data_IF_661096592437
#
_entry.id   IF_661096592437
#
_cell.length_a   1.000
_cell.length_b   1.000
_cell.length_c   1.000
_cell.angle_alpha   90.00
_cell.angle_beta   90.00
_cell.angle_gamma   90.00
#
_symmetry.space_group_name_H-M   'P 1'
#
loop_
_entity.id
_entity.type
_entity.pdbx_description
1 polymer ?
#
# COMPACT_ATOMS: atom_id res chain seq x y z
N UNK A 1 -12.79 -10.02 4.87
CA UNK A 1 -12.07 -11.59 4.75
C UNK A 1 -11.21 -10.58 3.53
N UNK A 2 -10.16 -10.28 3.78
CA UNK A 2 -9.29 -9.70 2.81
C UNK A 2 -8.47 -11.18 1.77
N UNK A 3 -9.01 -12.00 0.60
CA UNK A 3 -8.54 -13.54 0.27
C UNK A 3 -6.79 -13.26 0.07
N UNK A 4 -6.00 -14.06 0.58
CA UNK A 4 -4.78 -14.16 0.64
C UNK A 4 -4.35 -14.98 -0.56
N UNK A 5 -5.23 -15.59 -1.15
CA UNK A 5 -4.94 -16.17 -2.23
C UNK A 5 -4.75 -15.22 -3.71
N UNK A 6 -5.57 -14.43 -3.50
CA UNK A 6 -6.49 -13.46 -4.41
C UNK A 6 -5.18 -12.69 -4.79
N UNK A 7 -5.11 -12.02 -3.89
CA UNK A 7 -3.66 -11.03 -3.53
C UNK A 7 -2.63 -11.65 -4.41
N UNK A 8 -1.71 -12.63 -4.18
CA UNK A 8 -0.87 -13.44 -4.72
C UNK A 8 -0.80 -13.67 -6.15
N UNK A 9 -2.34 -13.67 -6.67
CA UNK A 9 -2.84 -13.89 -8.07
C UNK A 9 -2.63 -12.63 -8.67
N UNK A 10 -3.03 -11.64 -8.76
CA UNK A 10 -3.31 -10.14 -8.62
C UNK A 10 -1.54 -9.94 -8.96
N UNK A 11 -0.84 -10.07 -7.66
CA UNK A 11 0.47 -9.79 -7.84
C UNK A 11 1.57 -10.33 -9.13
N UNK A 12 1.10 -11.54 -9.24
CA UNK A 12 1.72 -12.41 -10.35
C UNK A 12 1.32 -11.53 -11.58
N UNK A 13 -0.05 -11.33 -11.87
CA UNK A 13 -0.28 -10.78 -13.19
C UNK A 13 0.17 -9.38 -13.61
N UNK A 14 0.86 -8.73 -11.95
CA UNK A 14 0.86 -7.69 -11.99
C UNK A 14 2.89 -7.80 -12.70
N UNK A 15 3.23 -8.27 -11.79
CA UNK A 15 4.60 -8.45 -12.22
C UNK A 15 4.97 -9.17 -13.88
N UNK A 16 4.08 -9.55 -14.08
CA UNK A 16 4.31 -10.49 -15.44
C UNK A 16 4.06 -9.56 -16.73
N UNK A 17 3.35 -8.84 -16.57
CA UNK A 17 2.17 -8.15 -17.72
C UNK A 17 2.70 -6.65 -17.37
N UNK A 18 3.28 -6.01 -16.12
CA UNK A 18 3.39 -4.52 -16.10
C UNK A 18 1.94 -4.17 -16.27
N UNK A 19 0.89 -4.53 -16.61
CA UNK A 19 -0.57 -3.95 -17.14
C UNK A 19 -1.24 -2.09 -16.51
N UNK A 20 -1.30 -1.09 -17.04
CA UNK A 20 -1.81 -0.14 -15.82
C UNK A 20 -2.96 -0.80 -15.16
N UNK A 21 -4.16 -1.44 -15.84
CA UNK A 21 -5.15 -2.03 -15.11
C UNK A 21 -4.78 -3.05 -13.88
N UNK A 22 -3.56 -3.86 -13.99
CA UNK A 22 -3.63 -4.65 -12.64
C UNK A 22 -2.78 -3.73 -11.69
N UNK A 23 -1.96 -2.95 -11.97
CA UNK A 23 -1.41 -1.54 -11.43
C UNK A 23 -2.38 -1.30 -10.25
N UNK A 24 -3.43 -0.40 -11.01
CA UNK A 24 -4.37 0.09 -10.37
C UNK A 24 -5.48 -0.77 -9.64
N UNK A 25 -5.85 -1.86 -10.18
CA UNK A 25 -6.23 -3.19 -8.85
C UNK A 25 -5.48 -3.32 -7.71
N UNK A 26 -3.99 -3.63 -7.79
CA UNK A 26 -3.16 -3.80 -7.01
C UNK A 26 -3.50 -2.29 -5.81
N UNK A 27 -3.22 -1.25 -6.45
CA UNK A 27 -3.53 -0.21 -5.37
C UNK A 27 -4.88 -0.06 -4.87
N UNK A 28 -5.51 -0.16 -5.33
CA UNK A 28 -7.04 -0.07 -4.93
C UNK A 28 -7.22 -1.34 -3.62
N UNK A 29 -6.47 -2.67 -4.17
CA UNK A 29 -7.00 -3.32 -3.17
C UNK A 29 -6.47 -3.37 -2.01
N UNK A 30 -4.82 -2.57 -1.94
CA UNK A 30 -4.31 -2.30 -0.69
C UNK A 30 -4.81 -0.80 -0.17
N UNK A 31 -5.26 -0.02 -0.52
CA UNK A 31 -5.90 1.03 0.01
C UNK A 31 -6.00 0.64 1.53
N UNK A 32 -6.54 0.12 1.71
CA UNK A 32 -7.32 -0.11 3.57
C UNK A 32 -6.00 -0.42 4.24
N UNK A 33 -4.32 -0.60 4.08
CA UNK A 33 -3.79 -1.10 4.09
C UNK A 33 -2.86 0.89 4.92
N UNK A 34 -3.03 1.53 3.74
CA UNK A 34 -2.56 3.19 4.81
C UNK A 34 -3.52 3.25 6.15
N UNK A 35 -4.76 3.22 6.03
CA UNK A 35 -5.55 3.46 7.07
C UNK A 35 -4.86 2.43 8.17
N UNK A 36 -4.68 1.17 8.06
CA UNK A 36 -4.49 0.50 9.11
C UNK A 36 -2.99 0.67 9.67
N UNK A 37 -1.88 1.62 8.46
CA UNK A 37 -0.46 1.70 9.01
C UNK A 37 -1.13 3.33 9.75
N UNK A 38 -1.65 4.13 9.47
CA UNK A 38 -1.81 5.47 10.06
C UNK A 38 -2.89 4.89 11.65
N UNK A 39 -3.34 3.84 11.70
CA UNK A 39 -3.90 3.80 12.81
C UNK A 39 -3.25 3.29 14.31
N UNK A 40 -2.19 1.95 13.68
CA UNK A 40 -0.82 1.76 14.07
C UNK A 40 -0.02 2.69 14.47
N UNK A 41 0.05 4.19 14.37
CA UNK A 41 0.91 5.44 14.22
C UNK A 41 0.07 5.96 15.68
N UNK A 42 -1.60 5.58 16.01
CA UNK A 42 -1.89 6.34 16.54
C UNK A 42 -2.66 7.82 16.25
N UNK A 43 -2.57 7.99 14.82
CA UNK A 43 -3.26 8.66 13.95
C UNK A 43 -4.58 8.37 13.69
N UNK A 44 -5.45 8.99 14.34
CA UNK A 44 -7.18 8.88 14.15
C UNK A 44 -7.60 10.16 13.37
N UNK A 45 -8.59 10.40 13.44
CA UNK A 45 -9.87 11.09 12.31
C UNK A 45 -9.42 12.70 13.29
N UNK A 46 -9.50 12.71 14.69
CA UNK A 46 -9.62 13.29 15.06
C UNK A 46 -8.98 14.98 15.07
N UNK A 47 -7.48 14.83 14.78
CA UNK A 47 -6.81 15.38 14.08
C UNK A 47 -7.10 16.30 12.79
N UNK A 48 -8.44 16.25 12.31
CA UNK A 48 -8.95 16.85 11.08
C UNK A 48 -8.69 17.21 10.03
N UNK A 49 -7.99 17.90 9.54
CA UNK A 49 -7.72 18.56 8.10
C UNK A 49 -6.68 17.54 7.73
N UNK A 50 -5.52 17.52 8.97
CA UNK A 50 -4.41 16.95 9.00
C UNK A 50 -4.28 15.55 8.66
N UNK A 51 -5.60 14.81 9.10
CA UNK A 51 -5.48 13.41 8.92
C UNK A 51 -5.55 12.84 7.13
N UNK A 52 -6.26 14.67 6.80
CA UNK A 52 -6.68 13.94 4.92
C UNK A 52 -5.04 14.16 3.92
N UNK A 53 -4.17 15.05 4.62
CA UNK A 53 -3.17 14.87 4.02
C UNK A 53 -1.85 13.50 4.06
N UNK A 54 -2.26 13.26 5.73
CA UNK A 54 -1.75 12.25 6.11
C UNK A 54 -1.85 10.53 5.21
N UNK A 55 -3.34 10.73 5.02
CA UNK A 55 -3.83 9.88 4.42
C UNK A 55 -3.45 10.04 2.81
N UNK A 56 -3.29 10.91 2.18
CA UNK A 56 -2.82 11.23 0.75
C UNK A 56 -1.34 11.32 0.45
N UNK A 57 -0.59 11.31 1.92
CA UNK A 57 0.62 11.20 1.34
C UNK A 57 1.06 9.35 1.78
N UNK A 58 0.32 9.08 2.59
CA UNK A 58 0.15 6.96 2.71
C UNK A 58 -0.19 6.57 1.32
N UNK A 59 -0.67 7.21 0.83
CA UNK A 59 -1.29 6.50 -0.66
C UNK A 59 -0.13 7.12 -1.77
N UNK A 60 0.33 8.21 -1.40
CA UNK A 60 1.44 8.01 -2.37
C UNK A 60 2.63 7.20 -1.89
N UNK A 61 2.90 6.58 -1.41
CA UNK A 61 3.80 5.69 -0.36
C UNK A 61 3.36 3.79 -0.67
N UNK A 62 2.01 4.08 -0.83
CA UNK A 62 1.44 2.93 -1.79
C UNK A 62 1.58 2.59 -3.51
N UNK A 63 1.50 3.81 -3.76
CA UNK A 63 2.05 3.94 -5.25
C UNK A 63 3.10 3.35 -5.83
N UNK A 64 3.86 4.48 -4.48
CA UNK A 64 5.60 3.72 -4.93
C UNK A 64 6.01 2.23 -4.53
N UNK A 65 5.00 2.05 -3.54
CA UNK A 65 5.38 0.82 -3.35
C UNK A 65 5.17 -0.12 -4.19
N UNK A 66 3.77 -0.32 -4.95
CA UNK A 66 3.46 -1.17 -5.92
C UNK A 66 4.28 -0.74 -6.93
N UNK A 67 4.97 -0.25 -7.65
CA UNK A 67 6.04 0.27 -8.37
C UNK A 67 6.86 -0.13 -8.68
N UNK A 68 7.77 0.05 -7.35
CA UNK A 68 9.16 -0.90 -6.90
C UNK A 68 9.22 -2.05 -6.58
N UNK A 69 7.95 -2.69 -5.84
CA UNK A 69 8.18 -3.90 -5.18
C UNK A 69 8.83 -4.93 -6.67
N UNK A 70 10.20 -5.69 -5.01
CA UNK A 70 10.48 -6.87 -5.87
C UNK A 70 10.55 -7.93 -4.89
N UNK A 71 9.64 -9.74 -5.47
CA UNK A 71 9.60 -10.20 -5.24
C UNK A 71 10.99 -11.43 -4.69
N UNK A 72 12.12 -10.96 -5.42
CA UNK A 72 13.38 -11.53 -4.98
C UNK A 72 14.15 -11.02 -3.49
N UNK A 73 13.78 -10.40 -3.04
CA UNK A 73 13.97 -10.08 -1.61
C UNK A 73 12.84 -10.89 -0.86
N UNK A 74 12.23 -12.33 -1.05
CA UNK A 74 11.53 -13.00 -0.56
C UNK A 74 10.66 -12.35 1.24
N UNK A 75 10.34 -11.08 0.75
CA UNK A 75 9.49 -10.98 1.23
C UNK A 75 7.64 -10.45 0.66
N UNK A 76 6.67 -10.23 2.02
CA UNK A 76 5.62 -10.32 1.01
C UNK A 76 5.26 -8.75 0.62
N UNK A 77 4.11 -8.46 0.17
CA UNK A 77 4.70 -7.37 -0.49
C UNK A 77 3.95 -6.20 0.69
N UNK A 78 3.06 -6.77 1.42
CA UNK A 78 1.89 -6.08 2.63
C UNK A 78 3.09 -5.81 3.60
N UNK A 79 4.14 -6.12 3.80
CA UNK A 79 5.73 -5.97 4.95
C UNK A 79 5.94 -4.99 3.93
N UNK A 80 6.20 -4.78 2.92
CA UNK A 80 7.26 -3.92 1.87
C UNK A 80 6.35 -2.84 2.06
N UNK A 81 5.16 -2.39 2.04
CA UNK A 81 3.86 -1.01 1.26
C UNK A 81 4.08 -0.66 2.92
N UNK A 82 3.91 -1.23 4.04
CA UNK A 82 4.13 -0.91 5.61
C UNK A 82 4.82 0.12 5.42
N UNK A 83 6.46 -0.61 5.39
CA UNK A 83 7.57 0.37 5.28
C UNK A 83 7.52 1.43 4.38
N UNK A 84 7.31 1.31 3.29
CA UNK A 84 6.89 2.90 2.23
C UNK A 84 5.80 3.21 3.02
N UNK A 85 4.79 3.20 2.80
CA UNK A 85 3.95 4.00 3.51
C UNK A 85 4.02 4.90 4.98
N UNK A 86 4.65 4.28 5.70
CA UNK A 86 5.20 4.42 7.15
C UNK A 86 6.27 5.73 6.68
N UNK A 87 7.07 5.41 5.61
CA UNK A 87 8.20 6.42 5.17
C UNK A 87 7.82 7.51 4.57
N UNK A 88 6.95 7.73 4.26
CA UNK A 88 6.04 8.33 3.26
C UNK A 88 5.26 9.85 4.01
N UNK A 89 4.67 9.13 5.05
CA UNK A 89 3.92 9.63 6.57
C UNK A 89 5.13 10.26 7.06
N UNK A 90 5.89 10.17 7.43
CA UNK A 90 6.89 10.58 8.09
C UNK A 90 8.22 11.80 7.69
N UNK A 91 8.24 11.59 6.20
CA UNK A 91 9.07 12.95 5.56
C UNK A 91 8.57 14.16 5.38
#
# INVERSE_FOLDING_TARGET
MVNQSDDLALLQRFLKTRSPQAREDLILRYVPLVYYVLGRMGISREIGEEYSDLVSRGLLGLIDAVDRFDPSFKTKFSTYATLRIRGEILD
#
